data_IF_076637643277
#
_entry.id   IF_076637643277
#
_cell.length_a   1.000
_cell.length_b   1.000
_cell.length_c   1.000
_cell.angle_alpha   90.00
_cell.angle_beta   90.00
_cell.angle_gamma   90.00
#
_symmetry.space_group_name_H-M   'P 1'
#
loop_
_entity.id
_entity.type
_entity.pdbx_description
1 polymer ?
#
# COMPACT_ATOMS: atom_id res chain seq x y z
N UNK A 1 -7.86 7.83 23.60
CA UNK A 1 -6.97 8.12 23.40
C UNK A 1 -5.67 7.67 23.30
N UNK A 2 -5.08 7.16 22.04
CA UNK A 2 -3.70 6.61 21.75
C UNK A 2 -2.57 7.37 23.03
N UNK A 3 -1.78 5.95 23.02
CA UNK A 3 -0.83 5.91 24.30
C UNK A 3 0.52 6.74 23.06
N UNK A 4 1.28 6.92 23.85
CA UNK A 4 2.58 7.39 23.34
C UNK A 4 3.62 5.78 22.32
N UNK A 5 3.44 4.37 23.25
CA UNK A 5 3.88 3.52 22.50
C UNK A 5 2.72 2.94 21.12
N UNK A 6 1.58 3.33 20.83
CA UNK A 6 1.32 3.05 20.22
C UNK A 6 1.13 4.32 19.10
N UNK A 7 1.72 5.31 19.42
CA UNK A 7 2.03 6.27 18.18
C UNK A 7 3.51 5.89 17.37
N UNK A 8 4.45 5.23 18.51
CA UNK A 8 5.49 5.52 17.92
C UNK A 8 5.65 3.91 16.75
N UNK A 9 4.88 3.10 17.62
CA UNK A 9 5.17 2.15 16.55
C UNK A 9 3.98 2.30 15.45
N UNK A 10 2.94 2.57 15.35
CA UNK A 10 2.24 3.50 14.09
C UNK A 10 3.17 4.24 12.78
N UNK A 11 3.94 5.11 13.36
CA UNK A 11 4.82 5.79 12.71
C UNK A 11 5.93 4.87 12.00
N UNK A 12 6.40 3.96 12.90
CA UNK A 12 7.48 3.04 12.61
C UNK A 12 7.01 1.79 11.86
N UNK A 13 5.88 1.28 11.70
CA UNK A 13 4.77 0.73 10.54
C UNK A 13 4.74 1.60 9.46
N UNK A 14 4.44 2.89 9.43
CA UNK A 14 4.25 3.61 8.06
C UNK A 14 5.50 3.83 7.51
N UNK A 15 6.93 4.34 7.94
CA UNK A 15 7.79 4.38 7.76
C UNK A 15 8.28 3.14 6.78
N UNK A 16 8.32 1.90 7.30
CA UNK A 16 8.24 0.68 6.72
C UNK A 16 7.66 0.67 5.69
N UNK A 17 6.14 0.96 5.92
CA UNK A 17 5.46 0.94 4.31
C UNK A 17 6.13 1.57 3.15
N UNK A 18 6.49 3.19 3.81
CA UNK A 18 7.23 4.13 2.94
C UNK A 18 8.23 3.76 2.25
N UNK A 19 9.46 2.99 2.35
CA UNK A 19 10.44 2.73 1.80
C UNK A 19 10.13 1.27 1.09
N UNK A 20 9.56 0.53 1.53
CA UNK A 20 8.86 -0.76 0.71
C UNK A 20 8.37 -0.30 -0.71
N UNK A 21 7.72 1.02 -0.46
CA UNK A 21 6.30 1.92 -1.84
C UNK A 21 7.57 2.85 -2.59
N UNK A 22 8.31 3.06 -1.62
CA UNK A 22 9.58 3.89 -2.79
C UNK A 22 10.57 3.03 -3.46
N UNK A 23 10.22 1.53 -3.15
CA UNK A 23 11.33 0.56 -3.85
C UNK A 23 10.72 0.10 -4.87
N UNK A 24 9.42 -0.08 -4.75
CA UNK A 24 8.30 -0.33 -5.95
C UNK A 24 7.74 0.66 -7.02
N UNK A 25 8.16 1.83 -6.61
CA UNK A 25 8.02 2.99 -7.19
C UNK A 25 9.02 3.90 -8.12
N UNK A 26 9.85 3.55 -7.73
CA UNK A 26 11.09 2.67 -8.38
C UNK A 26 11.61 2.03 -9.84
N UNK A 27 11.84 0.76 -9.25
CA UNK A 27 11.12 -0.36 -9.91
C UNK A 27 10.17 0.06 -11.03
N UNK A 28 9.16 0.32 -10.79
CA UNK A 28 7.80 0.63 -12.04
C UNK A 28 8.72 1.89 -12.87
N UNK A 29 9.29 2.70 -12.47
CA UNK A 29 9.78 3.56 -13.14
C UNK A 29 10.53 4.11 -14.18
N UNK A 30 11.57 2.65 -13.63
CA UNK A 30 12.84 1.94 -14.85
C UNK A 30 11.83 1.52 -15.92
N UNK A 31 11.14 0.21 -15.51
CA UNK A 31 10.12 -0.49 -16.35
C UNK A 31 9.46 0.32 -17.18
N UNK A 32 9.12 2.10 -16.94
CA UNK A 32 8.34 2.60 -18.10
C UNK A 32 8.78 4.03 -18.54
N UNK A 33 10.16 4.27 -17.98
CA UNK A 33 11.21 4.60 -18.85
C UNK A 33 11.91 3.60 -19.88
N UNK A 34 11.89 2.11 -19.53
CA UNK A 34 12.10 1.82 -21.03
C UNK A 34 11.49 1.15 -21.38
N UNK A 35 10.33 1.70 -21.49
CA UNK A 35 8.83 1.71 -22.46
C UNK A 35 8.75 0.29 -23.00
N UNK A 36 7.73 0.25 -24.11
CA UNK A 36 7.51 -0.80 -24.80
C UNK A 36 6.06 -1.80 -24.20
N UNK A 37 5.87 -3.07 -24.93
CA UNK A 37 4.80 -3.65 -24.46
C UNK A 37 4.52 -4.09 -23.25
N UNK A 38 5.40 -4.46 -22.45
CA UNK A 38 6.00 -4.54 -21.10
C UNK A 38 5.85 -3.08 -20.14
N UNK A 39 5.91 -2.27 -20.28
CA UNK A 39 5.54 -0.79 -19.63
C UNK A 39 3.94 -0.81 -19.60
N UNK A 40 3.79 -1.01 -21.38
CA UNK A 40 2.20 -0.54 -21.28
C UNK A 40 0.95 -1.53 -20.45
N UNK A 41 1.66 -3.14 -20.78
CA UNK A 41 0.64 -3.69 -19.33
C UNK A 41 1.05 -3.39 -17.64
N UNK A 42 2.36 -2.94 -17.65
CA UNK A 42 2.32 -2.44 -16.07
C UNK A 42 1.76 -1.39 -15.82
N UNK A 43 1.85 -0.28 -16.50
CA UNK A 43 0.89 1.16 -16.44
C UNK A 43 -0.96 0.58 -15.96
N UNK A 44 -1.50 -0.45 -17.27
CA UNK A 44 -2.93 -0.33 -16.56
C UNK A 44 -2.56 -1.28 -15.76
N UNK A 45 -1.89 -2.09 -15.13
CA UNK A 45 -2.07 -2.83 -13.93
C UNK A 45 -1.87 -2.14 -13.09
N UNK A 46 -0.51 -0.99 -12.86
CA UNK A 46 -0.86 0.08 -11.62
C UNK A 46 -2.11 0.75 -11.45
N UNK A 47 -2.74 1.19 -12.73
CA UNK A 47 -4.12 1.91 -12.50
C UNK A 47 -5.33 0.42 -11.49
N UNK A 48 -5.38 -0.69 -12.07
CA UNK A 48 -6.38 -1.56 -11.51
C UNK A 48 -6.12 -1.93 -9.90
N UNK A 49 -4.31 -2.24 -9.57
CA UNK A 49 -4.47 -2.11 -8.77
C UNK A 49 -4.37 -0.88 -7.65
N UNK A 50 -4.67 -0.18 -7.79
CA UNK A 50 -4.77 1.63 -7.18
C UNK A 50 -6.31 1.36 -7.01
N UNK A 51 -7.26 1.06 -8.24
CA UNK A 51 -8.66 0.99 -7.62
C UNK A 51 -8.84 0.01 -7.04
N UNK A 52 -8.43 -1.06 -7.23
CA UNK A 52 -8.65 -2.78 -6.24
C UNK A 52 -8.17 -2.13 -4.52
N UNK A 53 -7.08 -1.87 -4.52
CA UNK A 53 -6.54 -1.56 -3.39
C UNK A 53 -7.84 -0.20 -2.18
N UNK A 54 -8.06 0.72 -3.25
CA UNK A 54 -9.14 1.85 -2.47
C UNK A 54 -9.97 1.50 -2.30
N UNK A 55 -10.74 0.41 -2.84
CA UNK A 55 -12.08 -0.47 -2.74
C UNK A 55 -12.05 -1.36 -1.90
N UNK A 56 -10.95 -2.30 -1.40
CA UNK A 56 -11.25 -2.78 -0.33
C UNK A 56 -11.08 -2.19 0.88
N UNK A 57 -10.01 -1.38 0.80
CA UNK A 57 -9.83 -0.06 2.08
C UNK A 57 -11.32 0.48 2.22
N UNK A 58 -12.09 0.96 1.31
CA UNK A 58 -13.22 1.69 1.61
C UNK A 58 -14.20 0.52 2.20
N UNK A 59 -14.71 -0.63 1.74
CA UNK A 59 -15.42 -1.94 2.11
C UNK A 59 -14.75 -1.87 3.48
N UNK A 60 -13.52 -2.18 3.27
CA UNK A 60 -13.07 -2.83 5.68
C UNK A 60 -13.63 -1.39 6.02
N UNK A 61 -13.54 -0.40 5.81
CA UNK A 61 -14.07 1.19 6.39
C UNK A 61 -15.28 0.68 6.58
N UNK A 62 -16.13 0.51 5.89
CA UNK A 62 -17.73 0.91 6.07
C UNK A 62 -18.18 -0.78 6.56
N UNK A 63 -17.43 -1.71 6.64
CA UNK A 63 -17.68 -2.67 7.19
C UNK A 63 -17.69 -2.63 8.40
N UNK A 64 -16.80 -2.08 9.22
CA UNK A 64 -15.37 -2.03 10.39
C UNK A 64 -14.77 -3.09 10.59
N UNK A 65 -14.33 -3.55 9.26
CA UNK A 65 -13.25 -4.11 9.18
C UNK A 65 -11.96 -3.80 9.46
N UNK A 66 -11.88 -2.36 9.31
CA UNK A 66 -10.52 -1.69 9.85
C UNK A 66 -10.59 -1.39 11.78
N UNK A 67 -11.73 -1.80 12.35
CA UNK A 67 -12.17 -1.80 13.98
C UNK A 67 -12.80 -0.36 14.05
N UNK A 68 -12.55 -0.07 15.42
CA UNK A 68 -13.84 0.85 15.83
C UNK A 68 -13.21 2.23 16.21
N UNK A 69 -11.98 1.85 16.17
CA UNK A 69 -11.05 2.85 17.11
C UNK A 69 -10.32 3.62 16.25
N UNK A 70 -9.68 5.29 15.91
CA UNK A 70 -8.92 5.99 15.65
C UNK A 70 -7.31 5.22 15.04
N UNK A 71 -7.06 4.30 16.12
CA UNK A 71 -5.65 3.40 16.06
C UNK A 71 -5.74 2.37 15.49
N UNK A 72 -7.06 1.15 15.29
CA UNK A 72 -7.62 0.02 14.86
C UNK A 72 -7.52 0.29 13.29
N UNK A 73 -8.05 1.72 12.78
CA UNK A 73 -8.65 2.06 11.34
C UNK A 73 -6.97 2.57 10.91
N UNK A 74 -5.92 3.15 11.53
CA UNK A 74 -4.84 3.66 10.84
C UNK A 74 -3.89 2.36 10.95
N UNK A 75 -4.10 1.58 11.80
CA UNK A 75 -2.85 0.35 11.51
C UNK A 75 -3.45 -0.31 10.95
N UNK A 76 -4.76 -0.90 10.78
CA UNK A 76 -5.56 -1.62 9.34
C UNK A 76 -5.27 -1.20 7.99
N UNK A 77 -5.11 0.32 8.42
CA UNK A 77 -5.09 1.21 6.74
C UNK A 77 -3.35 0.59 6.62
N UNK A 78 -2.85 0.66 7.20
CA UNK A 78 -1.44 0.29 7.01
C UNK A 78 -1.13 -1.14 6.25
N UNK A 79 -1.55 -1.67 7.39
CA UNK A 79 -1.59 -3.26 7.05
C UNK A 79 -1.94 -3.32 5.96
N UNK A 80 -3.24 -3.02 5.31
CA UNK A 80 -3.83 -3.01 4.39
C UNK A 80 -3.14 -3.11 3.10
N UNK A 81 -2.29 -1.72 2.79
CA UNK A 81 -1.84 -0.85 1.92
C UNK A 81 -0.27 -2.08 1.75
N UNK A 82 0.58 -2.11 2.89
CA UNK A 82 1.80 -2.95 2.94
C UNK A 82 1.52 -4.33 2.50
N UNK A 83 0.40 -5.23 2.55
CA UNK A 83 0.01 -6.70 1.58
C UNK A 83 0.58 -5.95 0.50
N UNK A 84 -0.43 -5.20 -0.18
CA UNK A 84 -0.35 -4.85 -1.59
C UNK A 84 0.89 -4.49 -2.70
N UNK A 85 1.34 -3.78 -1.31
CA UNK A 85 2.92 -3.44 -1.77
C UNK A 85 3.68 -4.73 -1.88
N UNK A 86 3.75 -5.22 -1.37
CA UNK A 86 4.65 -6.43 -0.70
C UNK A 86 4.51 -7.35 -2.50
N UNK A 87 2.89 -7.25 -2.06
CA UNK A 87 2.69 -8.03 -3.74
C UNK A 87 3.22 -8.15 -4.85
N UNK A 88 2.87 -6.32 -4.94
CA UNK A 88 3.76 -5.44 -6.58
C UNK A 88 5.46 -5.87 -6.23
N UNK A 89 6.07 -5.68 -4.98
CA UNK A 89 7.61 -5.93 -4.85
C UNK A 89 7.85 -7.32 -5.21
N UNK A 90 7.22 -8.31 -5.32
CA UNK A 90 7.24 -9.81 -5.51
C UNK A 90 7.00 -9.95 -6.47
N UNK A 91 6.43 -9.38 -7.64
CA UNK A 91 5.96 -8.92 -8.89
C UNK A 91 6.96 -7.98 -9.91
N UNK A 92 7.67 -7.14 -9.86
CA UNK A 92 8.53 -6.60 -9.92
C UNK A 92 10.40 -6.71 -10.11
N UNK A 93 10.51 -8.18 -9.07
CA UNK A 93 11.62 -8.86 -8.96
C UNK A 93 12.24 -9.45 -10.27
#
# INVERSE_FOLDING_TARGET
MMSPAQWSKMTTDFWMLELEASSVIASRTMMLAAGGPLADREAQRMVSEKMQAMWELQWKLLTGGLGTTPHSAGTGAIRHYRSKVAANRRRLK
#
